data_IF_199874571431
#
_entry.id   IF_199874571431
#
_cell.length_a   1.000
_cell.length_b   1.000
_cell.length_c   1.000
_cell.angle_alpha   90.00
_cell.angle_beta   90.00
_cell.angle_gamma   90.00
#
_symmetry.space_group_name_H-M   'P 1'
#
loop_
_entity.id
_entity.type
_entity.pdbx_description
1 polymer ?
#
# COMPACT_ATOMS: atom_id res chain seq x y z
N UNK A 1 -55.70 8.54 -30.32
CA UNK A 1 -54.94 8.94 -28.92
C UNK A 1 -53.97 8.52 -28.88
N UNK A 2 -53.11 8.53 -29.22
CA UNK A 2 -51.75 7.87 -29.38
C UNK A 2 -50.91 8.07 -27.60
N UNK A 3 -50.80 7.27 -27.10
CA UNK A 3 -49.92 7.46 -25.65
C UNK A 3 -48.88 7.23 -25.74
N UNK A 4 -47.95 8.44 -25.79
CA UNK A 4 -46.48 7.87 -26.10
C UNK A 4 -45.93 7.70 -24.28
N UNK A 5 -45.21 6.75 -24.44
CA UNK A 5 -43.96 5.86 -23.27
C UNK A 5 -42.61 6.96 -23.27
N UNK A 6 -42.81 7.82 -22.10
CA UNK A 6 -41.55 8.91 -22.26
C UNK A 6 -40.75 7.22 -21.61
N UNK A 7 -39.94 7.59 -22.19
CA UNK A 7 -38.28 6.74 -22.24
C UNK A 7 -37.68 7.51 -20.83
N UNK A 8 -37.68 6.75 -20.16
CA UNK A 8 -36.90 7.61 -18.76
C UNK A 8 -35.68 7.44 -18.95
N UNK A 9 -34.32 8.53 -18.91
CA UNK A 9 -32.86 8.65 -19.28
C UNK A 9 -32.25 7.74 -18.68
N UNK A 10 -31.71 6.79 -18.80
CA UNK A 10 -30.72 5.82 -18.38
C UNK A 10 -29.51 6.60 -17.62
N UNK A 11 -29.39 6.64 -16.13
CA UNK A 11 -28.19 7.04 -15.92
C UNK A 11 -27.17 6.33 -16.10
N UNK A 12 -26.26 6.40 -16.83
CA UNK A 12 -25.02 5.81 -17.34
C UNK A 12 -24.44 5.40 -15.89
N UNK A 13 -24.42 4.85 -15.29
CA UNK A 13 -23.04 3.72 -14.26
C UNK A 13 -21.65 3.88 -14.69
N UNK A 14 -21.62 5.40 -14.35
CA UNK A 14 -20.50 5.51 -14.49
C UNK A 14 -19.38 4.63 -13.35
N UNK A 15 -17.78 4.59 -14.33
CA UNK A 15 -17.26 4.04 -12.95
C UNK A 15 -17.34 4.15 -11.46
N UNK A 16 -17.06 3.23 -10.54
CA UNK A 16 -17.38 4.10 -9.42
C UNK A 16 -15.94 4.76 -9.02
N UNK A 17 -16.02 6.60 -8.87
CA UNK A 17 -14.90 7.06 -8.48
C UNK A 17 -14.65 6.56 -6.84
N UNK A 18 -13.20 6.65 -6.79
CA UNK A 18 -12.58 6.10 -5.92
C UNK A 18 -13.21 7.04 -4.38
N UNK A 19 -13.45 6.39 -3.39
CA UNK A 19 -13.99 6.92 -1.95
C UNK A 19 -13.51 8.18 -1.37
N UNK A 20 -12.60 8.99 -1.81
CA UNK A 20 -11.70 9.91 -1.46
C UNK A 20 -12.17 11.29 -1.68
N UNK A 21 -12.80 11.77 -0.46
CA UNK A 21 -12.69 13.32 -0.67
C UNK A 21 -11.24 13.85 -0.22
N UNK A 22 -10.54 14.23 -1.33
CA UNK A 22 -9.25 15.16 -1.12
C UNK A 22 -10.01 16.66 -0.09
N UNK A 23 -9.74 16.25 1.17
CA UNK A 23 -9.29 17.57 2.01
C UNK A 23 -7.97 18.04 1.42
N UNK A 24 -7.85 19.31 1.44
CA UNK A 24 -6.17 20.04 0.92
C UNK A 24 -5.19 19.88 1.99
N UNK A 25 -4.85 19.48 1.59
CA UNK A 25 -3.02 20.28 1.75
C UNK A 25 -2.33 19.69 2.61
N UNK A 26 -1.68 18.94 3.01
CA UNK A 26 -0.62 18.93 3.81
C UNK A 26 0.41 17.70 2.68
N UNK A 27 1.32 18.48 3.01
CA UNK A 27 2.73 17.19 2.13
C UNK A 27 2.72 15.60 2.17
N UNK A 28 1.75 15.17 1.36
CA UNK A 28 1.79 14.07 1.20
C UNK A 28 3.38 13.42 1.26
N UNK A 29 4.49 13.74 1.03
CA UNK A 29 5.70 13.36 0.45
C UNK A 29 6.50 13.29 1.98
N UNK A 30 5.97 13.89 2.91
CA UNK A 30 6.21 14.26 4.20
C UNK A 30 7.30 12.79 5.01
N UNK A 31 8.23 13.00 5.23
CA UNK A 31 8.80 11.53 5.61
C UNK A 31 8.17 10.75 7.21
N UNK A 32 8.27 10.06 7.72
CA UNK A 32 7.95 9.18 8.84
C UNK A 32 8.56 8.33 8.97
N UNK A 33 9.02 8.07 10.85
CA UNK A 33 9.28 7.11 11.58
C UNK A 33 8.54 6.33 12.79
N UNK A 34 8.16 5.14 12.35
CA UNK A 34 7.82 4.61 13.16
C UNK A 34 8.15 3.20 13.93
N UNK A 35 7.40 2.45 14.57
CA UNK A 35 8.58 0.87 15.16
C UNK A 35 7.29 -0.27 14.65
N UNK A 36 7.99 -1.14 13.64
CA UNK A 36 7.38 -2.16 13.56
C UNK A 36 6.84 -3.27 14.49
N UNK A 37 6.54 -4.32 13.82
CA UNK A 37 6.01 -5.31 14.68
C UNK A 37 6.92 -6.23 15.24
N UNK A 38 8.43 -6.01 14.64
CA UNK A 38 9.28 -7.04 15.26
C UNK A 38 10.34 -6.06 16.09
N UNK A 39 10.01 -4.83 16.28
CA UNK A 39 10.38 -4.12 17.24
C UNK A 39 11.78 -2.92 16.78
N UNK A 40 11.32 -3.25 15.10
CA UNK A 40 12.39 -2.18 14.58
C UNK A 40 12.10 -0.78 14.40
N UNK A 41 13.08 0.40 13.98
CA UNK A 41 12.40 1.13 13.31
C UNK A 41 11.90 0.99 11.88
N UNK A 42 10.63 1.75 11.41
CA UNK A 42 10.69 1.61 10.45
C UNK A 42 10.64 3.24 9.73
N UNK A 43 11.46 3.42 8.77
CA UNK A 43 11.05 4.87 8.11
C UNK A 43 10.50 4.90 6.47
N UNK A 44 9.75 5.90 6.80
CA UNK A 44 8.86 5.54 5.48
C UNK A 44 9.53 5.60 3.97
N UNK A 45 11.35 6.16 3.92
CA UNK A 45 11.89 6.31 3.24
C UNK A 45 12.62 4.48 2.68
N UNK A 46 11.95 3.35 2.98
CA UNK A 46 12.04 2.40 2.79
C UNK A 46 10.63 1.64 1.98
N UNK A 47 9.93 2.61 2.06
CA UNK A 47 8.83 2.40 0.63
C UNK A 47 9.33 3.38 -0.59
N UNK A 48 10.10 4.00 -1.23
CA UNK A 48 10.58 4.46 -2.14
C UNK A 48 11.17 3.61 -3.10
N UNK A 49 10.51 3.98 -4.07
CA UNK A 49 10.37 2.72 -5.42
C UNK A 49 9.27 1.70 -5.39
N UNK A 50 8.83 1.20 -4.50
CA UNK A 50 7.50 0.44 -4.03
C UNK A 50 6.08 1.13 -4.12
N UNK A 51 5.37 0.22 -4.86
CA UNK A 51 3.65 0.49 -4.68
C UNK A 51 3.04 -0.15 -3.25
N UNK A 52 2.98 0.78 -2.85
CA UNK A 52 2.23 -0.27 -1.82
C UNK A 52 0.74 0.27 -1.04
N UNK A 53 -0.25 -0.45 -0.28
CA UNK A 53 -1.35 -0.11 0.25
C UNK A 53 -1.05 -0.03 1.89
N UNK A 54 -1.93 1.28 2.34
CA UNK A 54 -2.09 2.07 3.84
C UNK A 54 -2.97 1.28 3.88
N UNK A 55 -3.61 1.12 5.47
CA UNK A 55 -4.58 0.81 6.03
C UNK A 55 -4.39 1.21 7.32
N UNK A 56 -5.67 1.29 8.26
CA UNK A 56 -5.71 1.91 9.94
C UNK A 56 -6.33 0.59 10.37
N UNK A 57 -5.99 0.19 11.61
CA UNK A 57 -6.65 -0.84 12.23
C UNK A 57 -6.36 -0.80 13.81
N UNK A 58 -6.85 -1.47 14.87
CA UNK A 58 -6.18 -1.96 15.79
C UNK A 58 -6.50 -3.63 16.25
N UNK A 59 -5.40 -4.01 17.16
CA UNK A 59 -5.95 -5.09 17.27
C UNK A 59 -6.79 -6.03 18.01
N UNK A 60 -6.89 -5.14 18.97
CA UNK A 60 -8.72 -5.53 19.76
C UNK A 60 -9.85 -4.94 19.30
N UNK A 61 -9.97 -4.66 17.84
CA UNK A 61 -11.42 -3.79 17.59
C UNK A 61 -12.17 -5.49 17.39
N UNK A 62 -13.69 -4.97 17.65
CA UNK A 62 -14.51 -6.35 17.97
C UNK A 62 -14.98 -5.82 16.34
N UNK A 63 -15.01 -5.23 15.97
CA UNK A 63 -15.45 -5.06 14.40
C UNK A 63 -14.82 -5.21 13.19
N UNK A 64 -14.74 -4.36 12.21
CA UNK A 64 -14.34 -5.15 10.74
C UNK A 64 -12.81 -5.40 11.00
N UNK A 65 -11.88 -5.11 11.75
CA UNK A 65 -10.10 -4.71 11.17
C UNK A 65 -9.82 -6.14 10.91
N UNK A 66 -10.27 -6.98 11.44
CA UNK A 66 -10.17 -8.96 11.37
C UNK A 66 -10.39 -8.91 9.89
N UNK A 67 -11.29 -8.26 9.16
CA UNK A 67 -11.80 -8.86 8.13
C UNK A 67 -11.40 -7.85 6.91
N UNK A 68 -11.00 -6.87 7.42
CA UNK A 68 -9.59 -5.37 6.13
C UNK A 68 -8.30 -6.62 6.28
N UNK A 69 -8.26 -6.81 7.40
CA UNK A 69 -6.93 -7.33 7.38
C UNK A 69 -6.77 -8.57 6.98
N UNK A 70 -7.86 -9.73 6.72
CA UNK A 70 -7.95 -10.54 5.85
C UNK A 70 -7.74 -10.57 4.59
N UNK A 71 -8.65 -9.26 3.80
CA UNK A 71 -8.48 -8.87 2.62
C UNK A 71 -6.85 -8.09 2.06
N UNK A 72 -6.48 -7.68 3.05
CA UNK A 72 -5.23 -7.53 2.60
C UNK A 72 -4.08 -8.38 2.44
N UNK A 73 -4.33 -9.70 3.62
CA UNK A 73 -3.24 -10.79 3.50
C UNK A 73 -4.42 -11.75 1.55
N UNK A 74 -5.32 -11.62 2.05
CA UNK A 74 -5.57 -11.81 0.48
C UNK A 74 -5.23 -11.33 -0.86
N UNK A 75 -5.08 -10.17 -1.00
CA UNK A 75 -4.42 -9.31 -2.16
C UNK A 75 -2.84 -9.23 -1.80
N UNK A 76 -2.20 -9.73 -0.97
CA UNK A 76 -0.69 -9.94 -0.98
C UNK A 76 -0.11 -10.86 -1.54
N UNK A 77 -1.16 -12.17 -1.36
CA UNK A 77 -1.24 -13.50 -1.83
C UNK A 77 -1.66 -13.21 -3.02
N UNK A 78 -1.81 -12.75 -3.77
CA UNK A 78 -2.70 -12.66 -4.94
C UNK A 78 -1.75 -11.91 -5.73
N UNK A 79 -1.38 -10.53 -5.57
CA UNK A 79 -0.28 -9.85 -6.05
C UNK A 79 0.63 -10.11 -5.59
N UNK A 80 1.47 -11.35 -6.35
CA UNK A 80 3.05 -11.57 -5.64
C UNK A 80 4.08 -11.01 -5.82
N UNK A 81 3.94 -9.85 -5.66
CA UNK A 81 5.17 -8.86 -6.53
C UNK A 81 5.96 -7.93 -5.65
N UNK A 82 7.98 -8.22 -5.50
CA UNK A 82 8.55 -7.85 -4.33
C UNK A 82 8.12 -6.46 -4.59
N UNK A 83 7.78 -5.27 -5.31
CA UNK A 83 7.79 -4.14 -5.23
C UNK A 83 6.30 -3.69 -4.85
N UNK A 84 5.35 -4.74 -4.05
CA UNK A 84 4.41 -4.17 -3.61
C UNK A 84 4.17 -4.76 -2.07
N UNK A 85 4.16 -4.26 -1.10
CA UNK A 85 3.78 -3.79 -0.04
C UNK A 85 2.80 -3.44 0.93
N UNK A 86 1.81 -3.72 2.04
CA UNK A 86 1.55 -3.09 2.71
C UNK A 86 1.99 -2.43 4.08
N UNK A 87 1.23 -1.94 4.56
CA UNK A 87 1.25 -0.93 5.83
C UNK A 87 0.09 -1.12 6.47
N UNK A 88 -0.04 -1.53 7.66
CA UNK A 88 -0.97 -1.64 8.51
C UNK A 88 -0.74 -0.52 9.75
N UNK A 89 -1.19 0.53 10.16
CA UNK A 89 -0.83 1.50 11.24
C UNK A 89 -2.21 1.56 11.92
N UNK A 90 -1.78 1.06 13.16
CA UNK A 90 -2.40 1.58 14.85
C UNK A 90 -2.80 2.54 14.78
N UNK A 91 -3.90 2.87 15.28
CA UNK A 91 -4.58 3.49 16.21
C UNK A 91 -4.77 3.50 17.81
N UNK A 92 -3.98 2.52 18.00
CA UNK A 92 -4.40 2.07 19.40
C UNK A 92 -2.91 1.67 19.75
N UNK A 93 -2.08 2.64 19.85
CA UNK A 93 -0.87 2.10 20.78
C UNK A 93 -0.09 1.72 21.76
N UNK A 94 -1.43 1.82 22.88
CA UNK A 94 -0.75 1.82 24.09
C UNK A 94 -0.99 0.49 23.67
N UNK A 95 -1.69 0.15 23.43
CA UNK A 95 -2.73 -1.70 23.44
C UNK A 95 -1.56 -2.64 22.43
N UNK A 96 -1.24 -1.57 21.26
CA UNK A 96 -0.72 -2.18 20.20
C UNK A 96 1.14 -2.15 20.23
N UNK A 97 1.66 -2.74 21.14
CA UNK A 97 2.86 -3.11 21.31
C UNK A 97 3.57 -3.61 20.30
N UNK A 98 4.61 -3.98 19.53
CA UNK A 98 5.33 -4.47 18.54
C UNK A 98 5.05 -6.09 19.15
N UNK A 99 5.07 -6.90 20.44
CA UNK A 99 5.08 -8.29 20.64
C UNK A 99 3.16 -8.10 19.98
N UNK A 100 2.44 -7.37 20.11
CA UNK A 100 1.09 -7.96 20.26
C UNK A 100 0.66 -8.11 18.36
N UNK A 101 1.14 -6.79 18.06
CA UNK A 101 1.29 -7.00 16.57
C UNK A 101 1.91 -7.74 15.83
N UNK A 102 3.01 -7.83 16.67
CA UNK A 102 3.97 -9.58 16.09
C UNK A 102 2.63 -10.73 16.16
N UNK A 103 1.91 -11.36 17.40
CA UNK A 103 1.25 -12.19 17.24
C UNK A 103 -0.15 -11.43 16.58
N UNK A 104 -0.61 -10.63 16.36
CA UNK A 104 -1.86 -9.86 15.20
C UNK A 104 -1.31 -10.35 13.93
N UNK A 105 -0.17 -9.78 13.47
CA UNK A 105 0.36 -10.88 12.09
C UNK A 105 0.43 -11.99 12.00
N UNK A 106 0.62 -13.17 12.72
CA UNK A 106 0.70 -14.47 12.57
C UNK A 106 -0.39 -14.75 12.49
N UNK A 107 -1.44 -14.20 12.77
CA UNK A 107 -2.67 -14.58 12.56
C UNK A 107 -3.26 -14.84 11.17
N UNK A 108 -2.52 -13.93 10.21
CA UNK A 108 -3.05 -13.66 8.91
C UNK A 108 -1.41 -14.66 7.92
N UNK A 109 -0.80 -15.50 8.59
CA UNK A 109 0.45 -15.99 8.27
C UNK A 109 1.48 -14.85 7.33
N UNK A 110 1.70 -13.75 7.87
CA UNK A 110 2.06 -12.18 7.31
C UNK A 110 3.27 -12.47 7.11
N UNK A 111 3.05 -12.34 5.57
CA UNK A 111 4.92 -12.00 5.52
C UNK A 111 5.66 -10.79 5.68
N UNK A 112 6.39 -10.54 6.75
CA UNK A 112 6.95 -9.50 7.70
C UNK A 112 7.98 -8.20 6.81
N UNK A 113 8.22 -9.30 5.87
CA UNK A 113 9.12 -8.61 4.64
C UNK A 113 8.12 -7.81 4.01
N UNK A 114 6.80 -8.03 3.60
CA UNK A 114 5.73 -7.45 2.29
C UNK A 114 4.96 -6.88 2.84
N UNK A 115 4.30 -7.44 4.32
CA UNK A 115 3.28 -6.45 5.41
C UNK A 115 4.01 -6.32 6.64
N UNK A 116 3.88 -4.57 6.56
CA UNK A 116 4.17 -3.90 7.81
C UNK A 116 3.34 -3.68 8.92
N UNK A 117 3.41 -3.95 9.85
CA UNK A 117 2.58 -2.99 10.97
C UNK A 117 2.79 -2.49 11.89
N UNK A 118 2.41 -0.99 12.17
CA UNK A 118 3.19 -0.22 12.76
C UNK A 118 2.54 0.65 13.58
N UNK A 119 3.27 0.71 14.71
CA UNK A 119 2.91 1.26 16.27
C UNK A 119 4.06 2.40 16.12
N UNK A 120 3.90 3.19 17.32
CA UNK A 120 4.34 4.26 18.00
C UNK A 120 4.04 5.52 18.70
N UNK A 121 4.83 6.37 18.49
CA UNK A 121 4.02 7.99 19.00
C UNK A 121 2.74 8.25 18.40
N UNK A 122 2.17 8.77 19.68
CA UNK A 122 -0.19 9.15 18.57
C UNK A 122 0.13 9.83 17.81
N UNK A 123 0.93 11.49 18.09
CA UNK A 123 1.35 12.68 17.49
C UNK A 123 1.53 11.77 16.09
N UNK A 124 2.79 11.46 15.44
CA UNK A 124 2.91 10.82 14.52
C UNK A 124 2.10 9.67 13.67
N UNK A 125 1.71 9.09 14.31
CA UNK A 125 0.52 8.38 14.16
C UNK A 125 -0.94 9.18 13.61
N UNK A 126 -1.51 10.39 14.31
CA UNK A 126 -2.41 10.49 13.67
C UNK A 126 -1.90 11.56 12.32
N UNK A 127 -0.90 12.08 12.61
CA UNK A 127 -0.21 12.90 11.46
C UNK A 127 -0.12 11.99 10.28
N UNK A 128 0.05 10.59 9.91
CA UNK A 128 0.42 9.55 9.20
C UNK A 128 -1.05 9.24 8.57
N UNK A 129 -2.08 8.90 9.37
CA UNK A 129 -3.12 8.78 9.14
C UNK A 129 -4.30 9.59 8.68
N UNK A 130 -4.23 10.86 9.22
CA UNK A 130 -5.08 12.01 8.52
C UNK A 130 -4.63 12.92 7.40
N UNK A 131 -3.40 12.91 7.62
CA UNK A 131 -2.69 13.39 6.82
C UNK A 131 -1.57 12.54 4.98
N UNK A 132 -1.54 11.72 5.79
CA UNK A 132 -1.07 10.93 4.40
C UNK A 132 -1.88 9.42 3.93
N UNK A 133 -2.50 9.23 4.91
CA UNK A 133 -3.53 8.34 4.18
C UNK A 133 -5.13 8.72 4.42
N UNK A 134 -4.53 10.06 4.91
CA UNK A 134 -6.57 10.38 4.34
C UNK A 134 -7.58 9.58 5.33
N UNK A 135 -7.16 8.75 6.22
CA UNK A 135 -7.98 7.89 6.76
C UNK A 135 -8.45 8.11 8.41
N UNK A 136 -9.34 8.30 9.16
CA UNK A 136 -9.43 8.56 10.73
C UNK A 136 -8.39 7.47 11.24
N UNK A 137 -7.80 8.14 12.68
CA UNK A 137 -7.11 7.36 13.76
C UNK A 137 -7.64 7.53 14.92
N UNK A 138 -8.76 7.83 14.68
CA UNK A 138 -9.44 7.94 16.42
C UNK A 138 -10.29 6.42 16.91
N UNK A 139 -9.63 5.78 18.06
CA UNK A 139 -10.40 4.76 18.14
C UNK A 139 -11.67 4.74 18.20
N UNK A 140 -12.10 3.13 17.98
CA UNK A 140 -13.53 3.19 17.68
C UNK A 140 -14.11 3.68 16.36
N UNK A 141 -13.32 4.77 15.64
CA UNK A 141 -13.71 5.14 14.41
C UNK A 141 -12.89 4.35 13.37
N UNK A 142 -13.73 3.49 12.42
CA UNK A 142 -13.51 2.40 11.56
C UNK A 142 -13.39 3.30 10.42
N UNK A 143 -12.28 3.02 9.64
CA UNK A 143 -11.82 3.76 8.39
C UNK A 143 -12.41 2.96 7.26
N UNK A 144 -12.25 1.62 7.38
CA UNK A 144 -12.64 0.20 6.32
C UNK A 144 -12.48 0.50 4.80
N UNK A 145 -11.20 1.28 4.60
CA UNK A 145 -10.57 1.62 3.49
C UNK A 145 -9.06 1.37 3.52
N UNK A 146 -8.72 0.83 2.45
CA UNK A 146 -7.31 0.43 1.74
C UNK A 146 -6.87 1.73 0.84
N UNK A 147 -5.93 2.26 0.89
CA UNK A 147 -5.20 3.22 -0.19
C UNK A 147 -3.97 3.00 -0.34
N UNK A 148 -4.03 3.06 -2.43
CA UNK A 148 -2.57 3.12 -2.37
C UNK A 148 -2.13 3.87 -3.40
N UNK A 149 -0.43 3.92 -2.86
CA UNK A 149 0.40 5.11 -3.27
C UNK A 149 1.29 4.42 -4.13
N UNK A 150 1.55 5.33 -5.09
CA UNK A 150 2.72 5.09 -5.92
C UNK A 150 3.85 5.13 -5.59
N UNK A 151 5.76 4.50 -6.34
CA UNK A 151 6.31 4.32 -6.17
C UNK A 151 7.18 6.16 -5.72
N UNK A 152 6.87 7.10 -6.23
CA UNK A 152 7.07 8.53 -5.48
C UNK A 152 6.01 8.53 -4.51
N UNK A 153 5.60 7.87 -3.91
CA UNK A 153 4.56 8.21 -2.94
C UNK A 153 3.27 9.04 -3.02
N UNK A 154 2.92 8.90 -4.11
CA UNK A 154 1.66 9.69 -4.49
C UNK A 154 0.74 8.77 -4.26
N UNK A 155 -0.80 9.61 -3.19
CA UNK A 155 -2.14 8.65 -3.56
C UNK A 155 -2.24 8.57 -4.34
N UNK A 156 -2.79 7.24 -4.67
CA UNK A 156 -3.44 7.13 -6.66
C UNK A 156 -4.56 6.69 -6.16
N UNK A 157 -5.63 6.52 -4.91
CA UNK A 157 -6.60 5.81 -4.53
C UNK A 157 -6.97 5.44 -3.44
N UNK A 158 -8.34 4.91 -3.01
CA UNK A 158 -8.96 3.70 -2.01
C UNK A 158 -10.22 3.17 -2.41
N UNK A 159 -10.39 2.04 -1.68
CA UNK A 159 -11.59 1.14 -1.63
C UNK A 159 -11.92 0.46 -0.24
N UNK A 160 -12.71 0.46 -0.10
CA UNK A 160 -13.50 -0.53 0.89
C UNK A 160 -12.62 -2.11 0.95
N UNK A 161 -12.50 -2.63 2.19
CA UNK A 161 -11.64 -3.18 2.02
C UNK A 161 -12.52 -4.45 2.49
N UNK A 162 -14.01 -3.91 3.08
CA UNK A 162 -15.16 -4.72 3.29
C UNK A 162 -16.14 -5.53 2.42
N UNK A 163 -16.33 -4.43 1.47
CA UNK A 163 -16.92 -5.35 -0.23
C UNK A 163 -16.05 -5.41 -0.84
N UNK A 164 -16.87 -6.61 -1.46
CA UNK A 164 -15.98 -7.68 -1.99
C UNK A 164 -15.70 -7.23 -3.42
N UNK A 165 -16.40 -6.46 -3.90
CA UNK A 165 -16.49 -5.73 -5.48
C UNK A 165 -15.38 -4.44 -5.53
N UNK A 166 -15.21 -3.47 -4.03
CA UNK A 166 -14.57 -2.83 -3.91
C UNK A 166 -13.02 -3.01 -3.80
N UNK A 167 -13.13 -4.44 -3.23
CA UNK A 167 -11.63 -5.10 -3.13
C UNK A 167 -11.16 -5.43 -4.45
N UNK A 168 -11.97 -6.01 -5.41
CA UNK A 168 -11.82 -6.32 -7.15
C UNK A 168 -10.86 -4.84 -7.52
N UNK A 169 -11.93 -3.77 -7.32
CA UNK A 169 -10.89 -2.59 -7.55
C UNK A 169 -9.83 -2.09 -7.17
N UNK A 170 -9.41 -2.31 -5.62
CA UNK A 170 -8.55 -1.95 -5.51
C UNK A 170 -7.38 -2.78 -5.78
N UNK A 171 -7.58 -4.00 -5.87
CA UNK A 171 -6.77 -4.99 -7.00
C UNK A 171 -6.21 -4.34 -8.02
N UNK A 172 -7.35 -4.03 -9.03
CA UNK A 172 -6.85 -3.50 -10.22
C UNK A 172 -6.17 -1.94 -10.00
N UNK A 173 -6.81 -1.39 -9.39
CA UNK A 173 -5.92 -0.24 -9.20
C UNK A 173 -4.74 -0.67 -8.60
N UNK A 174 -4.05 -1.70 -7.88
CA UNK A 174 -2.50 -1.71 -7.43
C UNK A 174 -2.44 -2.17 -9.00
N UNK A 175 -2.56 -3.19 -9.34
CA UNK A 175 -2.08 -4.17 -10.77
C UNK A 175 -1.71 -2.80 -12.01
N UNK A 176 -2.41 -2.03 -11.70
CA UNK A 176 -2.00 -0.47 -12.85
C UNK A 176 -1.00 0.28 -12.23
N UNK A 177 -1.13 0.60 -11.36
CA UNK A 177 -0.11 1.21 -10.71
C UNK A 177 1.57 0.36 -10.64
N UNK A 178 1.10 -0.52 -10.44
CA UNK A 178 2.63 -1.75 -10.82
C UNK A 178 3.08 -1.46 -11.60
N UNK A 179 1.97 -2.06 -12.85
CA UNK A 179 2.31 -1.62 -14.77
C UNK A 179 3.21 -0.36 -14.91
N UNK A 180 3.08 0.80 -14.47
CA UNK A 180 3.38 2.19 -14.84
C UNK A 180 4.95 1.96 -15.18
N UNK A 181 5.33 2.55 -15.90
CA UNK A 181 6.72 2.73 -15.46
C UNK A 181 7.22 3.63 -14.76
N UNK A 182 8.41 3.21 -13.95
CA UNK A 182 9.10 4.22 -13.43
C UNK A 182 10.00 4.98 -13.55
N UNK A 183 10.11 6.39 -13.46
CA UNK A 183 10.83 7.33 -14.30
C UNK A 183 12.14 7.34 -13.95
N UNK A 184 12.69 6.42 -12.76
CA UNK A 184 13.32 6.59 -12.06
C UNK A 184 14.66 5.19 -11.59
N UNK A 185 14.22 4.33 -13.02
CA UNK A 185 15.35 3.45 -12.74
C UNK A 185 16.64 3.79 -13.77
N UNK A 186 17.43 3.95 -13.09
CA UNK A 186 18.66 4.47 -14.13
C UNK A 186 19.53 3.01 -14.03
N UNK A 187 19.27 1.90 -13.52
CA UNK A 187 19.60 0.45 -13.79
C UNK A 187 19.45 -0.38 -14.84
N UNK A 188 18.35 0.28 -15.57
CA UNK A 188 17.86 -0.34 -16.81
C UNK A 188 19.26 -0.35 -18.00
N UNK A 189 19.89 0.58 -17.84
CA UNK A 189 20.94 0.74 -18.93
C UNK A 189 22.61 0.13 -18.66
N UNK A 190 22.24 -0.87 -17.63
CA UNK A 190 23.44 -1.75 -17.47
C UNK A 190 24.46 -2.52 -19.05
N UNK A 191 24.95 -2.14 -19.43
CA UNK A 191 25.82 -2.29 -20.41
C UNK A 191 25.79 -4.12 -20.35
N UNK A 192 26.23 -4.41 -21.24
CA UNK A 192 26.42 -5.87 -21.63
C UNK A 192 27.83 -5.91 -21.67
N UNK A 193 28.98 -6.88 -20.93
CA UNK A 193 30.34 -6.74 -20.38
C UNK A 193 30.71 -7.25 -21.87
N UNK A 194 31.88 -6.08 -22.56
CA UNK A 194 32.23 -5.93 -23.97
C UNK A 194 33.27 -7.42 -23.70
N UNK A 195 33.16 -8.56 -24.80
CA UNK A 195 33.46 -9.77 -25.21
C UNK A 195 35.04 -8.74 -24.53
N UNK A 196 35.87 -10.14 -23.61
CA UNK A 196 37.54 -9.90 -23.51
C UNK A 196 38.02 -10.37 -24.71
N UNK A 197 38.77 -9.36 -25.34
CA UNK A 197 39.82 -9.57 -26.09
C UNK A 197 40.88 -10.64 -25.98
N UNK A 198 40.68 -11.65 -26.67
CA UNK A 198 42.23 -12.49 -26.42
C UNK A 198 43.24 -12.14 -27.04
N UNK A 199 44.31 -11.74 -25.83
CA UNK A 199 45.64 -11.80 -26.00
C UNK A 199 46.34 -12.81 -26.70
N UNK A 200 46.75 -12.95 -27.93
CA UNK A 200 47.58 -13.58 -28.52
C UNK A 200 49.23 -13.97 -27.95
N UNK A 201 49.30 -14.83 -27.47
CA UNK A 201 50.61 -15.16 -26.71
C UNK A 201 52.00 -15.74 -28.37
N UNK A 202 52.84 -14.53 -28.55
CA UNK A 202 53.24 -14.41 -29.65
C UNK A 202 54.67 -15.71 -28.91
N UNK A 203 55.02 -16.48 -28.86
CA UNK A 203 56.31 -17.44 -28.39
C UNK A 203 57.57 -16.56 -29.12
N UNK A 204 58.73 -16.29 -28.54
CA UNK A 204 59.83 -16.17 -28.61
C UNK A 204 60.67 -17.16 -28.59
N UNK A 205 61.58 -17.96 -29.31
CA UNK A 205 62.57 -18.98 -29.05
C UNK A 205 63.90 -18.64 -29.42
N UNK A 206 65.10 -18.60 -28.18
CA UNK A 206 66.31 -18.64 -28.51
C UNK A 206 67.02 -18.82 -26.98
#
# INVERSE_FOLDING_TARGET
>A
MASGCAERPQVGVGEPEPDLEFAAAVDPAAPFTLTDQDGQEFSSDSLAGKVWLGAVFFSNCPGPCFRENQAIADILREIDDPNFIAVSLTCDPETDTPEVLGRYADRFAADTARWKFLTGDMAVIQRVGTQKFLLPTELGVHAEKGVVFDREGQLRGGYSLTDANRVELLKKLIREVLAEEHAADPAAGAKEPAPASEARAEGDAA
#
